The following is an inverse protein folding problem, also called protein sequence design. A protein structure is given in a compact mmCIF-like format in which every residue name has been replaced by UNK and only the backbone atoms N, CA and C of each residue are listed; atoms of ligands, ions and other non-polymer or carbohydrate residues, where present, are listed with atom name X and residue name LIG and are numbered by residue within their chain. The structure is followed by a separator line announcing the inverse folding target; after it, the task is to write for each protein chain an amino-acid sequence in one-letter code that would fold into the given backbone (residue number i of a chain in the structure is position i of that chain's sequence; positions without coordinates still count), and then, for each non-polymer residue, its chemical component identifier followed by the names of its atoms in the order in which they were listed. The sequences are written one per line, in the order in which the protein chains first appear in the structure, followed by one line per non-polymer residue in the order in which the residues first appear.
data_IF_503654965720
#
_entry.id   IF_503654965720
#
_cell.length_a   1.000
_cell.length_b   1.000
_cell.length_c   1.000
_cell.angle_alpha   90.00
_cell.angle_beta   90.00
_cell.angle_gamma   90.00
#
_symmetry.space_group_name_H-M   'P 1'
#
loop_
_entity.id
_entity.type
_entity.pdbx_description
1 polymer ?
#
# COMPACT_ATOMS: atom_id res chain seq x y z
N UNK A 1 -17.20 -33.97 2.66
CA UNK A 1 -16.70 -33.14 1.97
C UNK A 1 -16.81 -31.69 2.30
N UNK A 2 -16.15 -30.44 2.65
CA UNK A 2 -16.34 -29.42 2.82
C UNK A 2 -16.70 -28.73 1.53
N UNK A 3 -17.65 -28.24 1.05
CA UNK A 3 -17.92 -27.43 -0.19
C UNK A 3 -16.96 -25.97 0.12
N UNK A 4 -15.55 -26.11 -1.16
CA UNK A 4 -14.71 -24.65 -0.56
C UNK A 4 -15.99 -23.82 -2.08
N UNK A 5 -16.02 -22.62 -1.22
CA UNK A 5 -16.50 -21.48 -1.77
C UNK A 5 -15.73 -20.64 -2.64
N UNK A 6 -16.25 -20.33 -3.75
CA UNK A 6 -14.85 -19.47 -4.85
C UNK A 6 -15.87 -18.19 -4.99
N UNK A 7 -14.71 -17.08 -4.75
CA UNK A 7 -15.17 -15.79 -5.04
C UNK A 7 -14.26 -15.01 -5.50
N UNK A 8 -14.23 -14.16 -7.20
CA UNK A 8 -13.48 -13.64 -7.62
C UNK A 8 -13.97 -12.25 -7.84
N UNK A 9 -12.62 -11.26 -7.52
CA UNK A 9 -12.83 -9.87 -7.69
C UNK A 9 -11.17 -9.78 -8.52
N UNK A 10 -11.25 -8.21 -9.28
CA UNK A 10 -10.38 -8.10 -10.13
C UNK A 10 -9.22 -9.42 -10.93
N UNK A 11 -10.01 -10.01 -11.01
CA UNK A 11 -9.11 -11.60 -11.84
C UNK A 11 -8.61 -12.29 -10.69
N UNK A 12 -8.63 -12.19 -9.39
CA UNK A 12 -8.33 -12.72 -8.47
C UNK A 12 -9.33 -13.75 -7.84
N UNK A 13 -9.16 -15.12 -7.88
CA UNK A 13 -9.89 -15.70 -7.01
C UNK A 13 -9.62 -16.35 -5.44
N UNK A 14 -10.40 -16.58 -5.04
CA UNK A 14 -10.37 -16.35 -3.63
C UNK A 14 -11.35 -17.81 -2.88
N UNK A 15 -10.94 -18.68 -2.00
CA UNK A 15 -11.49 -19.72 -1.66
C UNK A 15 -11.34 -19.99 -0.45
N UNK A 16 -12.78 -20.74 0.47
CA UNK A 16 -13.02 -20.24 1.71
C UNK A 16 -13.54 -21.50 1.69
N UNK A 17 -13.51 -22.25 2.83
CA UNK A 17 -14.02 -23.59 3.62
C UNK A 17 -15.14 -23.38 4.26
N UNK A 18 -16.03 -22.37 4.34
CA UNK A 18 -17.13 -21.42 5.38
C UNK A 18 -17.58 -21.05 4.51
N UNK A 19 -19.15 -20.61 4.67
CA UNK A 19 -20.11 -19.50 3.59
C UNK A 19 -20.16 -17.86 4.70
N UNK A 20 -20.00 -18.41 5.63
CA UNK A 20 -19.64 -16.88 6.22
C UNK A 20 -18.78 -15.96 6.31
N UNK A 21 -17.59 -17.21 5.92
CA UNK A 21 -16.09 -16.22 5.62
C UNK A 21 -15.97 -15.71 4.67
N UNK A 22 -17.06 -16.06 3.36
CA UNK A 22 -16.98 -15.60 2.13
C UNK A 22 -17.73 -14.35 2.12
N UNK A 23 -18.96 -13.94 3.18
CA UNK A 23 -19.82 -12.79 3.31
C UNK A 23 -18.67 -11.59 3.73
N UNK A 24 -17.91 -12.49 4.83
CA UNK A 24 -17.07 -11.81 5.71
C UNK A 24 -16.10 -10.86 4.49
N UNK A 25 -15.06 -11.67 4.01
CA UNK A 25 -14.58 -11.26 3.14
C UNK A 25 -14.92 -10.33 1.73
N UNK A 26 -15.95 -10.48 1.68
CA UNK A 26 -16.65 -9.16 0.52
C UNK A 26 -16.99 -7.91 1.06
N UNK A 27 -17.26 -8.11 2.43
CA UNK A 27 -17.29 -6.37 3.45
C UNK A 27 -15.90 -6.49 3.42
N UNK A 28 -15.18 -6.96 3.52
CA UNK A 28 -13.44 -6.53 3.99
C UNK A 28 -12.76 -6.25 2.23
N UNK A 29 -13.42 -6.56 1.25
CA UNK A 29 -12.45 -6.26 0.13
C UNK A 29 -13.50 -4.84 -0.63
N UNK A 30 -14.92 -4.23 -0.21
CA UNK A 30 -15.12 -3.03 -0.44
C UNK A 30 -14.85 -1.91 0.13
N UNK A 31 -14.73 -2.54 1.68
CA UNK A 31 -13.80 -1.64 2.71
C UNK A 31 -12.52 -1.25 1.95
N UNK A 32 -11.92 -2.13 1.10
CA UNK A 32 -10.61 -1.92 0.89
C UNK A 32 -10.94 -1.00 -0.39
N UNK A 33 -11.86 -1.21 -1.62
CA UNK A 33 -11.97 -0.94 -2.65
C UNK A 33 -12.09 0.50 -2.88
N UNK A 34 -13.24 1.01 -0.91
CA UNK A 34 -13.66 2.38 -0.82
C UNK A 34 -11.62 2.83 -0.48
N UNK A 35 -11.24 2.42 0.61
CA UNK A 35 -9.96 2.91 0.52
C UNK A 35 -8.51 3.17 -0.31
N UNK A 36 -8.29 2.49 -1.02
CA UNK A 36 -8.14 2.26 -2.36
C UNK A 36 -8.05 3.68 -3.37
N UNK A 37 -9.66 3.70 -3.27
CA UNK A 37 -10.30 5.06 -3.79
C UNK A 37 -9.77 6.36 -3.11
N UNK A 38 -9.87 5.94 -1.94
CA UNK A 38 -8.89 7.07 -0.64
C UNK A 38 -7.93 7.46 -1.07
N UNK A 39 -7.00 6.45 -1.61
CA UNK A 39 -5.70 6.41 -1.45
C UNK A 39 -5.28 7.56 -3.15
N UNK A 40 -5.79 7.14 -3.91
CA UNK A 40 -5.92 7.70 -5.23
C UNK A 40 -6.28 9.55 -4.97
N UNK A 41 -6.72 9.30 -4.30
CA UNK A 41 -7.09 11.07 -4.05
C UNK A 41 -6.31 12.08 -2.89
N UNK A 42 -5.42 11.20 -2.20
CA UNK A 42 -4.57 12.11 -1.65
C UNK A 42 -3.47 12.60 -2.18
N UNK A 43 -3.27 13.96 -1.75
CA UNK A 43 -2.40 15.05 -2.35
C UNK A 43 -0.86 14.78 -2.02
N UNK A 44 -0.30 14.83 -3.12
CA UNK A 44 1.13 14.13 -3.50
C UNK A 44 1.69 15.38 -3.75
N UNK A 45 1.34 16.72 -4.12
CA UNK A 45 2.07 18.15 -4.78
C UNK A 45 3.09 18.62 -3.82
N UNK A 46 3.55 18.01 -2.55
CA UNK A 46 4.77 18.55 -1.88
C UNK A 46 5.33 17.87 -2.18
N UNK A 47 5.53 16.37 -2.69
CA UNK A 47 6.14 15.28 -2.95
C UNK A 47 5.64 13.78 -2.23
N UNK A 48 6.58 12.85 -2.73
CA UNK A 48 6.00 11.58 -2.30
C UNK A 48 5.55 11.38 -0.82
N UNK A 49 5.22 10.21 -0.56
CA UNK A 49 4.35 10.05 0.96
C UNK A 49 4.23 8.53 1.19
N UNK A 50 4.23 8.29 2.32
CA UNK A 50 4.47 6.92 2.65
C UNK A 50 3.70 5.94 1.76
N UNK A 51 3.96 4.69 1.55
CA UNK A 51 4.41 3.78 0.55
C UNK A 51 4.18 3.90 -0.84
N UNK A 52 4.23 5.31 -1.55
CA UNK A 52 4.79 5.17 -2.56
C UNK A 52 6.04 4.78 -2.84
N UNK A 53 5.98 4.33 -4.49
CA UNK A 53 7.83 3.89 -5.26
C UNK A 53 8.57 5.20 -5.27
N UNK A 54 9.78 4.79 -5.17
CA UNK A 54 10.80 6.02 -5.38
C UNK A 54 11.32 4.86 -6.30
N UNK A 55 12.08 5.52 -7.39
CA UNK A 55 13.40 4.50 -8.52
C UNK A 55 14.42 5.50 -8.15
N UNK A 56 15.70 4.86 -7.85
CA UNK A 56 17.23 5.56 -7.49
C UNK A 56 17.92 4.88 -8.42
N UNK A 57 18.41 5.37 -9.61
CA UNK A 57 19.29 4.69 -10.33
C UNK A 57 18.86 2.99 -10.95
N UNK A 58 17.88 3.13 -11.30
CA UNK A 58 16.90 2.00 -11.59
C UNK A 58 16.87 0.79 -10.13
N UNK A 59 16.84 1.52 -9.16
CA UNK A 59 16.75 0.50 -8.41
C UNK A 59 15.22 0.93 -7.50
N UNK A 60 14.06 0.05 -7.08
CA UNK A 60 13.27 0.24 -6.75
C UNK A 60 13.33 0.61 -5.05
N UNK A 61 12.66 1.44 -4.78
CA UNK A 61 12.99 1.59 -3.52
C UNK A 61 11.29 2.04 -2.85
N UNK A 62 10.99 1.96 -2.09
CA UNK A 62 9.65 2.34 -1.40
C UNK A 62 9.69 3.66 0.07
N UNK A 63 8.76 4.67 -0.39
CA UNK A 63 8.62 5.78 1.15
C UNK A 63 8.35 4.90 2.03
N UNK A 64 9.33 4.91 3.33
CA UNK A 64 8.59 3.78 4.50
C UNK A 64 8.55 5.55 5.55
N UNK A 65 8.84 6.73 5.46
CA UNK A 65 8.75 7.61 5.94
C UNK A 65 8.79 8.84 5.90
N UNK A 66 7.36 9.76 5.67
CA UNK A 66 7.29 11.29 5.25
C UNK A 66 7.39 11.98 6.15
N UNK A 67 6.89 11.44 7.58
CA UNK A 67 7.44 12.30 8.82
C UNK A 67 8.32 13.94 9.11
N UNK A 68 9.25 13.23 8.05
CA UNK A 68 10.70 14.28 7.66
C UNK A 68 9.86 15.15 6.95
N UNK A 69 9.30 14.95 5.77
CA UNK A 69 8.83 16.09 4.63
C UNK A 69 8.69 17.92 4.78
N UNK A 70 8.40 18.05 6.38
CA UNK A 70 8.85 19.40 6.78
C UNK A 70 10.51 19.75 6.72
N UNK A 71 10.78 18.94 6.63
CA UNK A 71 12.53 19.28 6.75
C UNK A 71 12.78 19.01 4.95
N UNK A 72 11.94 18.82 4.12
CA UNK A 72 12.14 18.51 2.97
C UNK A 72 12.77 17.24 2.60
N UNK A 73 13.10 16.03 3.37
CA UNK A 73 13.74 14.30 3.25
C UNK A 73 12.43 13.82 3.52
N UNK A 74 12.64 12.64 2.48
CA UNK A 74 11.95 11.15 3.15
C UNK A 74 13.00 10.28 3.36
N UNK A 75 12.22 9.48 3.98
CA UNK A 75 13.48 7.76 4.11
C UNK A 75 13.00 6.77 3.28
N UNK A 76 13.41 6.06 2.64
CA UNK A 76 13.22 5.19 1.56
C UNK A 76 13.54 3.86 1.73
N UNK A 77 13.05 2.68 1.82
CA UNK A 77 13.49 1.48 1.84
C UNK A 77 13.69 0.47 0.55
N UNK A 78 14.07 -0.62 0.76
CA UNK A 78 14.18 -1.63 -0.12
C UNK A 78 12.97 -2.77 -0.51
N UNK A 79 12.45 -3.21 0.93
CA UNK A 79 11.29 -3.72 1.23
C UNK A 79 10.55 -3.01 2.34
N UNK A 80 9.58 -3.60 2.53
CA UNK A 80 8.48 -3.11 3.53
C UNK A 80 6.97 -3.89 3.50
N UNK A 81 6.43 -4.08 4.74
CA UNK A 81 5.56 -4.66 4.95
C UNK A 81 4.59 -2.81 4.90
N UNK A 82 3.39 -2.86 4.24
CA UNK A 82 2.72 -1.28 3.95
C UNK A 82 1.11 -1.99 4.59
N UNK A 83 0.25 -1.20 5.50
CA UNK A 83 -0.90 -1.21 5.83
C UNK A 83 -2.09 -0.31 5.59
N UNK A 84 -2.98 -0.14 4.73
CA UNK A 84 -3.94 0.66 4.11
C UNK A 84 -4.70 0.99 5.29
N UNK A 85 -4.85 2.11 5.90
CA UNK A 85 -5.65 2.44 6.67
C UNK A 85 -7.35 3.40 6.25
N UNK A 86 -7.69 3.07 7.05
CA UNK A 86 -8.98 3.83 6.83
C UNK A 86 -9.25 5.13 6.35
N UNK A 87 -8.41 5.84 6.23
CA UNK A 87 -8.37 7.64 5.67
C UNK A 87 -7.80 7.20 3.90
N UNK A 88 -7.10 6.32 3.71
CA UNK A 88 -6.88 5.65 2.96
C UNK A 88 -4.97 6.33 2.69
N UNK A 89 -4.54 6.20 3.49
CA UNK A 89 -3.52 6.50 4.08
C UNK A 89 -2.72 5.08 3.93
N UNK A 90 -0.91 4.74 4.05
CA UNK A 90 -0.15 3.66 3.89
C UNK A 90 0.84 4.25 4.99
N UNK A 91 0.90 2.85 5.72
CA UNK A 91 1.38 3.46 6.67
C UNK A 91 3.36 1.95 6.89
N UNK A 92 4.08 2.02 6.89
CA UNK A 92 4.83 1.35 6.98
C UNK A 92 5.31 0.41 8.08
N UNK A 93 5.07 -0.66 8.20
CA UNK A 93 5.86 -1.79 9.35
C UNK A 93 7.06 -2.21 9.46
N UNK A 94 7.96 -2.59 9.85
CA UNK A 94 9.41 -3.06 9.96
C UNK A 94 10.41 -1.92 10.33
N UNK A 95 11.55 -2.93 10.27
CA UNK A 95 12.62 -1.65 11.18
C UNK A 95 13.19 -0.84 10.04
N UNK A 96 13.62 0.57 10.62
CA UNK A 96 13.80 1.74 10.04
C UNK A 96 15.51 2.37 9.28
N UNK A 97 15.80 1.35 9.50
CA UNK A 97 17.30 1.62 8.85
C UNK A 97 17.74 1.09 7.79
N UNK A 98 17.40 2.94 7.20
CA UNK A 98 16.83 3.30 5.35
C UNK A 98 17.65 4.32 5.35
N UNK A 99 17.60 4.76 4.04
CA UNK A 99 18.67 5.74 3.26
C UNK A 99 17.51 7.16 3.49
N UNK A 100 17.97 8.45 3.43
CA UNK A 100 17.48 9.41 3.43
C UNK A 100 17.71 10.04 1.94
N UNK A 101 16.22 10.74 1.68
CA UNK A 101 16.41 11.42 0.16
C UNK A 101 15.95 12.90 -0.19
N UNK A 102 16.53 13.80 -0.31
CA UNK A 102 15.83 14.71 -0.63
C UNK A 102 14.71 15.21 -1.92
N UNK A 103 13.56 15.61 -0.89
CA UNK A 103 12.35 15.34 -1.87
C UNK A 103 12.51 16.53 -3.15
N UNK A 104 12.98 17.61 -3.30
CA UNK A 104 13.57 18.06 -4.61
C UNK A 104 14.15 18.04 -5.54
N UNK A 105 14.82 16.34 -5.02
CA UNK A 105 15.57 15.50 -5.87
C UNK A 105 14.51 14.60 -6.92
N UNK A 106 13.47 14.55 -6.75
CA UNK A 106 12.14 13.37 -6.77
C UNK A 106 11.70 14.18 -7.89
N UNK A 107 10.99 14.06 -8.85
CA UNK A 107 9.86 14.36 -10.08
C UNK A 107 8.77 12.95 -9.91
N UNK A 108 7.49 12.91 -10.26
CA UNK A 108 6.66 12.06 -10.29
C UNK A 108 6.76 11.90 -11.66
N UNK A 109 6.53 10.42 -12.09
CA UNK A 109 6.05 10.22 -13.30
C UNK A 109 4.70 10.22 -13.30
N UNK A 110 4.40 9.66 -14.94
CA UNK A 110 3.15 9.28 -15.16
C UNK A 110 2.76 7.40 -15.15
N UNK A 111 3.66 6.87 -14.42
CA UNK A 111 3.01 5.53 -14.36
C UNK A 111 3.15 5.25 -12.54
N UNK A 112 2.58 4.64 -12.58
CA UNK A 112 1.90 3.69 -11.27
C UNK A 112 2.19 2.22 -11.09
N UNK A 113 2.96 1.99 -9.54
CA UNK A 113 3.83 1.01 -9.44
C UNK A 113 2.95 0.40 -8.49
N UNK A 114 2.90 -1.13 -8.57
CA UNK A 114 1.54 -1.94 -7.76
C UNK A 114 2.67 -2.27 -6.34
N UNK A 115 1.88 -1.90 -5.03
CA UNK A 115 2.52 -1.90 -3.82
C UNK A 115 1.37 -3.47 -3.31
N UNK A 116 1.91 -4.79 -2.47
CA UNK A 116 1.14 -5.21 -1.76
C UNK A 116 0.83 -4.66 -0.34
N UNK A 117 0.09 -4.16 0.13
CA UNK A 117 -0.40 -4.14 1.24
C UNK A 117 -1.38 -5.06 1.80
N UNK A 118 -0.67 -5.41 3.51
CA UNK A 118 -1.39 -5.56 4.07
C UNK A 118 -2.85 -4.62 4.73
N UNK A 119 -3.93 -5.48 5.47
CA UNK A 119 -5.15 -4.92 5.11
C UNK A 119 -6.03 -5.50 6.83
N UNK A 120 -5.95 -4.50 7.51
CA UNK A 120 -6.61 -3.88 8.91
C UNK A 120 -8.35 -4.39 8.40
N UNK A 121 -8.97 -5.43 8.69
CA UNK A 121 -10.85 -4.59 8.73
C UNK A 121 -11.22 -4.91 9.92
N UNK A 122 -11.88 -4.12 10.51
CA UNK A 122 -12.10 -3.12 11.01
C UNK A 122 -11.48 -2.85 12.75
N UNK A 123 -10.92 -1.89 12.28
CA UNK A 123 -9.99 -1.81 14.15
C UNK A 123 -9.46 -3.23 14.26
N UNK A 124 -9.61 -4.48 13.99
CA UNK A 124 -9.15 -6.03 14.70
C UNK A 124 -7.73 -6.44 14.00
N UNK A 125 -7.14 -5.87 14.27
CA UNK A 125 -5.77 -6.49 13.59
C UNK A 125 -5.55 -8.01 14.43
N UNK A 126 -4.84 -8.70 13.63
CA UNK A 126 -4.90 -10.48 14.01
C UNK A 126 -4.47 -11.31 12.73
N UNK A 127 -3.29 -12.21 13.07
CA UNK A 127 -2.90 -13.06 11.85
C UNK A 127 -3.32 -13.60 11.35
N UNK A 128 -4.61 -14.14 11.57
CA UNK A 128 -5.44 -14.64 10.90
C UNK A 128 -6.40 -14.55 9.70
N UNK A 129 -6.10 -12.53 9.88
CA UNK A 129 -7.14 -12.22 8.43
C UNK A 129 -6.32 -11.01 7.39
N UNK A 130 -5.05 -12.08 6.58
CA UNK A 130 -4.38 -11.63 5.74
C UNK A 130 -4.86 -11.97 4.27
N UNK A 131 -5.24 -10.14 4.45
CA UNK A 131 -5.35 -10.58 2.46
C UNK A 131 -4.27 -9.52 2.38
N UNK A 132 -3.26 -9.57 1.41
CA UNK A 132 -2.16 -9.30 0.63
C UNK A 132 -2.99 -8.76 -0.97
N UNK A 133 -3.50 -7.20 -0.55
CA UNK A 133 -4.12 -6.72 -1.75
C UNK A 133 -3.27 -5.55 -2.48
N UNK A 134 -2.95 -5.35 -3.84
CA UNK A 134 -2.13 -5.02 -4.52
C UNK A 134 -2.93 -3.41 -5.03
N UNK A 135 -2.68 -2.16 -4.47
CA UNK A 135 -2.81 -1.03 -5.09
C UNK A 135 -2.01 -0.64 -5.84
N UNK A 136 -2.40 0.24 -6.62
CA UNK A 136 -1.95 1.11 -7.59
C UNK A 136 -1.23 2.36 -7.08
N UNK A 137 -0.01 2.81 -6.73
CA UNK A 137 0.54 3.51 -5.98
C UNK A 137 1.37 4.72 -7.30
N UNK A 138 1.61 6.29 -6.61
CA UNK A 138 2.33 6.41 -7.98
C UNK A 138 3.63 6.39 -7.76
N UNK A 139 4.65 6.72 -8.79
CA UNK A 139 6.32 6.13 -9.07
C UNK A 139 6.73 7.71 -9.04
N UNK A 140 8.04 7.70 -8.66
CA UNK A 140 8.89 8.84 -8.46
C UNK A 140 9.78 8.54 -9.15
N UNK A 141 10.97 9.40 -9.67
CA UNK A 141 12.44 8.93 -10.04
C UNK A 141 13.10 9.98 -9.38
N UNK A 142 14.36 9.54 -8.96
CA UNK A 142 15.60 11.14 -9.48
C UNK A 142 15.36 11.36 -10.49
N UNK A 143 15.17 13.43 -10.38
CA UNK A 143 15.68 14.04 -11.49
C UNK A 143 16.85 14.08 -12.10
N UNK A 144 16.69 14.02 -13.49
CA UNK A 144 18.08 14.08 -14.26
C UNK A 144 18.86 15.28 -14.52
#
# INVERSE_FOLDING_TARGET
MTETKQFIDNNQSFFFGKADAVETAKKDLEIFHQREILNSKIDRSGGPINGDIVIINGVVKFVSLDRFRESGTIQVCDSGSFHLFSDGGLDFSGTHNFGKIEISSLVNTTVTGSLNCWIFSGDDAGPGRRVNWKINVPVWEIAK
#
